data_IF_174492125116
#
_entry.id   IF_174492125116
#
_cell.length_a   1.000
_cell.length_b   1.000
_cell.length_c   1.000
_cell.angle_alpha   90.00
_cell.angle_beta   90.00
_cell.angle_gamma   90.00
#
_symmetry.space_group_name_H-M   'P 1'
#
loop_
_entity.id
_entity.type
_entity.pdbx_description
1 polymer ?
#
# COMPACT_ATOMS: atom_id res chain seq x y z
N UNK A 1 1.70 -53.77 55.14
CA UNK A 1 2.41 -52.19 54.87
C UNK A 1 3.59 -52.70 53.74
N UNK A 2 3.75 -51.59 52.69
CA UNK A 2 4.57 -51.87 51.91
C UNK A 2 5.90 -51.68 52.19
N UNK A 3 6.62 -52.54 51.86
CA UNK A 3 7.90 -52.85 52.22
C UNK A 3 8.33 -51.62 52.04
N UNK A 4 9.75 -51.18 52.57
CA UNK A 4 11.04 -50.40 52.13
C UNK A 4 11.51 -49.93 51.02
N UNK A 5 12.29 -51.11 50.97
CA UNK A 5 12.48 -51.58 49.23
C UNK A 5 11.50 -50.49 48.09
N UNK A 6 10.25 -50.65 48.11
CA UNK A 6 9.64 -50.16 47.19
C UNK A 6 8.97 -49.21 47.56
N UNK A 7 8.98 -48.69 48.85
CA UNK A 7 8.85 -46.87 48.86
C UNK A 7 10.54 -45.97 48.64
N UNK A 8 11.71 -46.67 48.73
CA UNK A 8 12.51 -45.97 48.14
C UNK A 8 12.67 -46.24 47.00
N UNK A 9 12.24 -46.88 45.93
CA UNK A 9 12.17 -47.01 44.52
C UNK A 9 10.93 -46.12 43.68
N UNK A 10 10.14 -45.88 44.47
CA UNK A 10 8.76 -44.86 44.02
C UNK A 10 9.57 -43.12 44.33
N UNK A 11 9.84 -43.17 45.75
CA UNK A 11 10.37 -41.61 45.92
C UNK A 11 11.64 -41.50 45.17
N UNK A 12 12.16 -42.21 45.06
CA UNK A 12 13.62 -42.27 43.67
C UNK A 12 12.60 -41.60 42.15
N UNK A 13 11.58 -42.64 41.78
CA UNK A 13 10.79 -42.48 40.90
C UNK A 13 10.35 -41.01 40.81
N UNK A 14 9.96 -40.31 41.50
CA UNK A 14 9.22 -39.38 41.96
C UNK A 14 10.19 -38.31 42.05
N UNK A 15 11.32 -38.20 42.21
CA UNK A 15 12.76 -37.14 42.24
C UNK A 15 12.53 -37.21 40.74
N UNK A 16 12.61 -38.38 40.05
CA UNK A 16 13.25 -38.40 38.57
C UNK A 16 12.19 -37.73 37.85
N UNK A 17 11.23 -38.05 37.84
CA UNK A 17 9.64 -37.34 37.53
C UNK A 17 9.80 -36.14 37.48
N UNK A 18 10.10 -35.17 38.97
CA UNK A 18 10.02 -33.68 39.29
C UNK A 18 11.66 -32.79 38.45
N UNK A 19 12.63 -33.87 38.36
CA UNK A 19 13.79 -33.39 37.80
C UNK A 19 13.61 -32.69 35.77
N UNK A 20 12.90 -34.47 35.55
CA UNK A 20 12.83 -34.31 34.07
C UNK A 20 11.36 -33.26 34.00
N UNK A 21 10.60 -33.05 34.51
CA UNK A 21 9.35 -32.27 34.36
C UNK A 21 9.72 -30.48 34.71
N UNK A 22 10.71 -30.48 35.92
CA UNK A 22 11.33 -29.04 35.88
C UNK A 22 12.33 -28.86 34.86
N UNK A 23 13.03 -29.59 34.15
CA UNK A 23 13.73 -29.39 33.14
C UNK A 23 13.33 -29.12 31.61
N UNK A 24 12.06 -29.52 31.90
CA UNK A 24 10.97 -29.56 30.72
C UNK A 24 10.45 -28.14 30.35
N UNK A 25 10.35 -27.58 31.64
CA UNK A 25 9.31 -26.30 32.24
C UNK A 25 10.03 -25.01 31.81
N UNK A 26 11.77 -25.40 31.96
CA UNK A 26 12.50 -24.71 32.11
C UNK A 26 13.41 -24.50 30.27
N UNK A 27 13.55 -25.19 29.98
CA UNK A 27 13.37 -25.04 28.72
C UNK A 27 12.51 -24.58 27.42
N UNK A 28 11.39 -25.25 27.73
CA UNK A 28 10.32 -24.43 26.93
C UNK A 28 10.04 -22.88 27.56
N UNK A 29 9.95 -22.22 28.53
CA UNK A 29 9.69 -21.23 28.85
C UNK A 29 11.32 -20.21 28.34
N UNK A 30 12.49 -20.62 28.25
CA UNK A 30 13.60 -20.40 27.36
C UNK A 30 13.31 -20.24 26.24
N UNK A 31 13.02 -21.29 25.42
CA UNK A 31 12.62 -21.20 24.20
C UNK A 31 11.36 -20.78 23.99
N UNK A 32 10.45 -19.97 24.65
CA UNK A 32 9.07 -19.45 24.42
C UNK A 32 9.63 -17.56 24.74
N UNK A 33 10.87 -17.39 25.49
CA UNK A 33 11.47 -16.14 26.13
C UNK A 33 12.46 -15.98 24.39
N UNK A 34 13.16 -17.16 23.97
CA UNK A 34 13.97 -16.31 22.43
C UNK A 34 12.85 -16.04 21.35
N UNK A 35 11.90 -16.72 21.67
CA UNK A 35 10.99 -16.40 20.39
C UNK A 35 9.90 -15.23 20.15
N UNK A 36 9.70 -14.79 21.46
CA UNK A 36 9.43 -13.36 21.70
C UNK A 36 10.34 -12.11 21.27
N UNK A 37 11.66 -12.68 22.23
CA UNK A 37 12.89 -11.49 21.35
C UNK A 37 12.88 -11.07 20.41
N UNK A 38 13.24 -12.47 19.21
CA UNK A 38 13.04 -12.51 17.91
C UNK A 38 11.44 -11.72 17.21
N UNK A 39 10.27 -11.88 17.76
CA UNK A 39 9.22 -11.30 17.20
C UNK A 39 9.62 -9.70 17.45
N UNK A 40 10.01 -9.10 18.82
CA UNK A 40 10.41 -7.43 18.55
C UNK A 40 11.62 -7.48 18.04
N UNK A 41 12.91 -8.31 17.80
CA UNK A 41 13.46 -7.55 16.96
C UNK A 41 13.18 -7.21 15.28
N UNK A 42 12.47 -8.32 15.15
CA UNK A 42 11.33 -7.78 13.78
C UNK A 42 10.52 -7.07 13.56
N UNK A 43 9.60 -6.79 14.75
CA UNK A 43 9.30 -5.06 14.40
C UNK A 43 10.29 -3.70 14.95
N UNK A 44 11.36 -4.26 15.47
CA UNK A 44 12.30 -3.21 15.34
C UNK A 44 12.81 -3.12 13.63
N UNK A 45 13.01 -4.23 13.49
CA UNK A 45 13.75 -4.12 12.07
C UNK A 45 12.50 -3.48 11.13
N UNK A 46 11.38 -3.61 10.88
CA UNK A 46 10.17 -2.80 10.43
C UNK A 46 10.00 -1.63 10.63
N UNK A 47 10.55 -1.27 11.88
CA UNK A 47 10.34 0.34 12.47
C UNK A 47 11.27 1.07 11.35
N UNK A 48 12.44 0.02 11.17
CA UNK A 48 13.69 1.36 10.61
C UNK A 48 13.27 1.11 9.04
N UNK A 49 12.62 0.05 8.32
CA UNK A 49 12.27 0.13 7.41
C UNK A 49 10.93 1.28 6.79
N UNK A 50 10.01 1.15 7.94
CA UNK A 50 8.93 2.12 8.17
C UNK A 50 9.16 3.52 7.58
N UNK A 51 10.22 3.77 8.63
CA UNK A 51 10.85 5.26 8.86
C UNK A 51 11.56 5.64 8.07
N UNK A 52 12.27 4.58 6.80
CA UNK A 52 12.83 5.29 5.51
C UNK A 52 12.01 5.15 4.84
N UNK A 53 11.00 4.09 4.41
CA UNK A 53 9.55 4.10 3.50
C UNK A 53 9.04 5.43 3.43
N UNK A 54 8.58 5.84 4.84
CA UNK A 54 8.12 7.27 5.48
C UNK A 54 8.31 8.53 4.92
N UNK A 55 10.05 8.42 5.02
CA UNK A 55 11.06 9.41 5.10
C UNK A 55 10.57 9.74 7.11
N UNK A 56 10.37 9.43 7.34
CA UNK A 56 9.61 10.20 9.37
C UNK A 56 10.75 9.40 10.36
N UNK A 57 11.23 10.05 11.29
CA UNK A 57 11.51 9.52 12.31
C UNK A 57 10.70 8.88 13.47
N UNK A 58 10.76 7.53 13.27
CA UNK A 58 9.95 6.22 14.26
C UNK A 58 10.39 6.24 15.69
N UNK A 59 9.92 7.33 16.55
CA UNK A 59 10.83 6.95 18.18
C UNK A 59 10.43 5.10 18.60
N UNK A 60 11.31 4.29 18.61
CA UNK A 60 11.10 3.14 19.05
C UNK A 60 10.55 3.61 20.65
N UNK A 61 9.31 2.80 21.29
CA UNK A 61 8.86 2.72 22.90
C UNK A 61 10.23 2.05 23.74
N UNK A 62 10.68 2.58 24.61
CA UNK A 62 11.47 2.13 25.30
C UNK A 62 10.76 1.05 26.38
N UNK A 63 11.59 -0.33 26.34
CA UNK A 63 11.33 -1.42 26.94
C UNK A 63 11.78 -0.85 28.53
N UNK A 64 10.43 -0.54 29.29
CA UNK A 64 10.34 -0.43 31.06
C UNK A 64 11.15 -1.41 31.26
N UNK A 65 11.32 -1.74 32.68
CA UNK A 65 11.91 -2.56 33.66
C UNK A 65 10.55 -3.70 34.16
N UNK A 66 9.10 -2.56 34.64
CA UNK A 66 7.82 -3.30 35.06
C UNK A 66 7.43 -3.87 33.52
N UNK A 67 7.40 -3.97 32.50
CA UNK A 67 6.72 -4.55 31.39
C UNK A 67 7.09 -5.68 31.13
N UNK A 68 5.87 -6.37 30.98
CA UNK A 68 5.95 -7.73 30.51
C UNK A 68 5.99 -7.70 29.28
N UNK A 69 7.48 -8.50 28.40
CA UNK A 69 7.46 -8.80 27.55
C UNK A 69 6.45 -8.45 25.70
N UNK A 70 5.40 -9.46 26.56
CA UNK A 70 4.32 -9.65 25.92
C UNK A 70 3.98 -7.83 25.54
N UNK A 71 3.46 -7.26 26.90
CA UNK A 71 2.96 -6.37 26.85
C UNK A 71 3.75 -5.10 25.52
N UNK A 72 4.95 -5.11 25.87
CA UNK A 72 6.03 -4.17 25.32
C UNK A 72 5.59 -4.80 23.59
N UNK A 73 5.44 -5.82 23.17
CA UNK A 73 5.51 -6.60 21.80
C UNK A 73 4.42 -5.87 21.28
N UNK A 74 2.89 -5.94 22.35
CA UNK A 74 1.68 -5.49 21.95
C UNK A 74 1.95 -4.20 21.74
N UNK A 75 2.28 -3.40 22.33
CA UNK A 75 2.37 -1.90 22.32
C UNK A 75 3.40 -1.39 20.59
N UNK A 76 4.30 -2.18 20.89
CA UNK A 76 4.82 -1.76 19.11
C UNK A 76 4.27 -2.00 18.05
N UNK A 77 3.28 -3.22 18.15
CA UNK A 77 2.68 -3.59 17.00
C UNK A 77 1.65 -2.27 17.11
N UNK A 78 1.08 -1.80 18.15
CA UNK A 78 -0.51 -0.49 17.89
C UNK A 78 0.47 0.35 17.31
N UNK A 79 1.69 0.95 17.67
CA UNK A 79 2.54 2.19 17.61
C UNK A 79 2.84 1.83 15.70
N UNK A 80 3.28 0.66 15.46
CA UNK A 80 3.54 0.54 13.87
C UNK A 80 2.04 0.39 12.90
N UNK A 81 1.61 -0.13 13.99
CA UNK A 81 -0.08 -0.22 12.47
C UNK A 81 -0.30 1.07 12.23
N UNK A 82 -0.10 1.96 12.82
CA UNK A 82 -0.69 3.24 12.10
C UNK A 82 0.27 3.82 10.89
N UNK A 83 1.46 3.73 10.89
CA UNK A 83 2.52 3.89 9.95
C UNK A 83 2.76 2.64 9.01
N UNK A 84 2.29 1.55 9.14
CA UNK A 84 1.79 0.29 7.79
C UNK A 84 0.57 1.19 7.20
N UNK A 85 -0.62 1.29 8.13
CA UNK A 85 -1.75 2.31 7.30
C UNK A 85 -1.26 3.66 6.51
N UNK A 86 -0.20 4.11 7.38
CA UNK A 86 -0.07 5.45 6.08
C UNK A 86 0.59 5.09 5.15
N UNK A 87 1.95 4.29 5.20
CA UNK A 87 2.52 3.66 4.01
C UNK A 87 1.58 2.81 2.70
N UNK A 88 0.42 2.22 3.58
CA UNK A 88 -0.22 2.02 2.30
C UNK A 88 -0.91 2.75 1.85
N UNK A 89 -1.72 3.70 2.52
CA UNK A 89 -2.57 4.66 1.77
C UNK A 89 -1.70 5.63 0.85
N UNK A 90 -0.45 6.07 0.87
CA UNK A 90 0.53 6.88 0.08
C UNK A 90 0.86 5.68 -1.09
N UNK A 91 0.80 4.40 -0.46
CA UNK A 91 1.11 3.87 -2.24
C UNK A 91 0.19 3.78 -2.94
N UNK A 92 -1.32 3.22 -2.32
CA UNK A 92 -2.69 3.04 -2.91
C UNK A 92 -2.75 4.62 -3.70
N UNK A 93 -2.64 5.44 -3.13
CA UNK A 93 -2.66 7.15 -3.71
C UNK A 93 -2.23 7.08 -4.80
N UNK A 94 -0.75 7.13 -4.56
CA UNK A 94 0.11 6.80 -5.72
C UNK A 94 -0.04 6.13 -6.95
N UNK A 95 -0.36 4.78 -6.86
CA UNK A 95 -0.83 3.72 -8.29
C UNK A 95 -1.71 4.23 -8.78
N UNK A 96 -3.10 5.00 -7.92
CA UNK A 96 -4.27 5.58 -8.59
C UNK A 96 -4.06 6.70 -9.64
N UNK A 97 -2.96 7.65 -8.94
CA UNK A 97 -2.19 8.48 -9.99
C UNK A 97 -1.72 8.17 -10.83
N UNK A 98 -0.67 7.45 -10.79
CA UNK A 98 0.15 6.57 -12.22
C UNK A 98 -1.03 6.13 -13.23
N UNK A 99 -1.58 5.23 -12.83
CA UNK A 99 -2.61 5.22 -13.67
C UNK A 99 -3.70 5.62 -13.93
N UNK A 100 -4.50 6.58 -13.60
CA UNK A 100 -4.49 7.94 -14.16
C UNK A 100 -3.75 8.88 -15.41
N UNK A 101 -2.49 8.87 -14.90
CA UNK A 101 -1.67 9.86 -15.65
C UNK A 101 -1.35 8.57 -17.22
N UNK A 102 -1.30 7.60 -17.06
CA UNK A 102 -1.02 6.64 -17.91
C UNK A 102 -2.32 6.83 -18.71
N UNK A 103 -3.15 6.64 -18.56
CA UNK A 103 -4.45 7.13 -19.62
C UNK A 103 -4.67 8.64 -20.09
N UNK A 104 -4.32 9.61 -19.52
CA UNK A 104 -4.04 11.08 -20.10
C UNK A 104 -2.85 10.77 -20.89
N UNK A 105 -1.74 10.22 -20.29
CA UNK A 105 -0.60 10.23 -21.50
C UNK A 105 -0.70 9.35 -22.70
N UNK A 106 -1.34 8.93 -22.85
CA UNK A 106 -2.11 7.98 -24.02
C UNK A 106 -3.18 9.04 -24.78
N UNK A 107 -4.07 9.72 -24.25
CA UNK A 107 -5.12 10.30 -24.69
C UNK A 107 -4.34 11.52 -25.57
N UNK A 108 -3.35 12.48 -24.76
CA UNK A 108 -3.11 13.70 -24.61
C UNK A 108 -1.67 13.87 -25.82
N UNK A 109 -0.71 12.66 -25.32
CA UNK A 109 0.81 12.89 -25.80
C UNK A 109 1.82 13.27 -25.42
N UNK A 110 1.03 13.07 -23.73
CA UNK A 110 1.74 14.17 -23.10
C UNK A 110 2.76 13.06 -22.55
N UNK A 111 4.19 13.59 -21.62
CA UNK A 111 5.37 12.67 -21.25
C UNK A 111 4.95 12.46 -19.81
N UNK A 112 5.16 11.29 -19.44
CA UNK A 112 5.06 10.84 -17.73
C UNK A 112 5.76 11.54 -16.87
N UNK A 113 5.71 11.33 -15.56
CA UNK A 113 6.02 12.47 -14.61
C UNK A 113 6.43 11.42 -13.50
N UNK A 114 7.81 11.12 -13.21
CA UNK A 114 8.35 10.19 -12.73
C UNK A 114 8.09 10.17 -11.12
N UNK A 115 7.70 9.61 -10.53
CA UNK A 115 7.55 9.38 -8.99
C UNK A 115 8.48 8.53 -8.50
N UNK A 116 9.32 8.60 -7.49
CA UNK A 116 10.11 8.08 -6.68
C UNK A 116 9.35 6.57 -5.72
N UNK A 117 9.56 5.65 -5.48
CA UNK A 117 8.94 4.67 -5.13
C UNK A 117 9.69 4.27 -3.46
N UNK A 118 10.71 5.05 -3.35
CA UNK A 118 11.61 4.80 -2.04
C UNK A 118 12.93 6.22 -1.95
N UNK A 119 12.18 7.13 -0.79
CA UNK A 119 10.88 6.96 0.11
C UNK A 119 9.73 7.43 -0.75
N UNK A 120 8.60 6.86 -0.24
CA UNK A 120 7.31 7.16 -0.92
C UNK A 120 6.93 8.47 -0.75
N UNK A 121 6.76 8.99 -1.81
CA UNK A 121 6.49 10.49 -1.91
C UNK A 121 5.76 11.16 -1.44
N UNK A 122 6.11 12.19 -0.78
CA UNK A 122 5.28 12.93 0.69
C UNK A 122 3.70 13.10 0.02
N UNK A 123 2.96 13.95 0.54
CA UNK A 123 1.11 13.47 0.67
C UNK A 123 1.17 14.82 0.07
N UNK A 124 2.08 16.39 -0.42
CA UNK A 124 2.35 17.39 -0.95
C UNK A 124 2.83 17.12 -2.18
N UNK A 125 3.65 16.21 -2.85
CA UNK A 125 3.79 15.92 -3.66
C UNK A 125 2.89 14.76 -4.62
N UNK A 126 2.60 14.25 -4.01
CA UNK A 126 1.30 13.26 -4.44
C UNK A 126 0.21 14.24 -4.94
N UNK A 127 -0.26 15.27 -4.00
CA UNK A 127 -1.31 16.51 -4.26
C UNK A 127 -1.62 17.03 -5.56
N UNK A 128 0.31 17.56 -5.56
CA UNK A 128 0.70 18.54 -6.46
C UNK A 128 0.50 17.87 -8.03
N UNK A 129 0.95 16.34 -7.87
CA UNK A 129 0.46 15.51 -9.39
C UNK A 129 -0.94 15.64 -9.75
N UNK A 130 -1.70 15.05 -8.59
CA UNK A 130 -3.04 15.16 -8.44
C UNK A 130 -3.58 16.52 -9.25
N UNK A 131 -3.77 17.38 -8.62
CA UNK A 131 -3.55 18.99 -9.07
C UNK A 131 -3.50 19.12 -10.83
N UNK A 132 -2.17 18.53 -11.41
CA UNK A 132 -1.78 18.80 -12.30
C UNK A 132 -2.38 17.66 -13.56
N UNK A 133 -3.07 16.46 -12.85
CA UNK A 133 -3.74 15.75 -13.84
C UNK A 133 -4.67 16.40 -13.45
N UNK A 134 -5.46 16.85 -12.66
CA UNK A 134 -6.65 17.74 -13.08
C UNK A 134 -6.70 18.52 -14.26
N UNK A 135 -5.73 19.82 -14.19
CA UNK A 135 -5.76 20.06 -15.25
C UNK A 135 -5.37 19.44 -16.91
N UNK A 136 -4.60 18.79 -16.89
CA UNK A 136 -4.41 17.82 -18.27
C UNK A 136 -6.18 16.87 -18.14
N UNK A 137 -6.59 16.77 -17.41
CA UNK A 137 -7.79 16.07 -17.47
C UNK A 137 -8.81 16.79 -18.21
N UNK A 138 -8.74 18.29 -17.72
CA UNK A 138 -9.92 19.53 -18.19
C UNK A 138 -9.23 19.64 -19.65
N UNK A 139 -7.88 19.99 -19.97
CA UNK A 139 -7.79 20.02 -21.51
C UNK A 139 -7.99 18.78 -22.24
N UNK A 140 -8.04 17.49 -21.81
CA UNK A 140 -8.63 16.56 -22.74
C UNK A 140 -10.13 16.80 -23.17
N UNK A 141 -10.85 17.33 -22.03
CA UNK A 141 -11.99 17.61 -22.04
C UNK A 141 -12.34 18.63 -22.98
N UNK A 142 -11.99 19.34 -22.92
CA UNK A 142 -11.81 20.74 -24.02
C UNK A 142 -11.79 20.61 -25.40
N UNK A 143 -10.46 19.35 -25.22
CA UNK A 143 -9.86 18.76 -26.81
C UNK A 143 -10.82 18.20 -27.48
N UNK A 144 -12.10 17.13 -26.52
CA UNK A 144 -13.02 16.67 -27.24
C UNK A 144 -14.25 17.43 -27.30
N UNK A 145 -14.52 18.32 -26.79
CA UNK A 145 -15.32 19.08 -26.87
C UNK A 145 -15.28 20.08 -28.24
N UNK A 146 -14.19 20.59 -28.62
CA UNK A 146 -13.95 20.93 -30.02
C UNK A 146 -13.70 19.92 -30.98
N UNK A 147 -13.49 18.92 -30.59
CA UNK A 147 -13.53 18.05 -31.84
C UNK A 147 -14.68 17.76 -32.20
N UNK A 148 -15.86 17.31 -31.26
CA UNK A 148 -16.86 16.96 -31.63
C UNK A 148 -17.61 18.01 -32.49
N UNK A 149 -17.75 19.65 -31.92
CA UNK A 149 -18.16 20.80 -32.70
C UNK A 149 -17.40 20.99 -33.85
N UNK A 150 -16.48 20.60 -34.05
CA UNK A 150 -15.77 20.82 -35.59
C UNK A 150 -16.19 19.51 -36.59
N UNK A 151 -16.70 18.23 -35.98
CA UNK A 151 -16.94 16.89 -37.02
C UNK A 151 -18.29 17.91 -37.13
N UNK A 152 -19.53 18.20 -36.46
CA UNK A 152 -20.77 18.76 -36.51
C UNK A 152 -20.59 19.57 -37.53
N UNK A 153 -19.91 20.47 -37.69
CA UNK A 153 -19.45 22.14 -38.38
C UNK A 153 -18.94 21.72 -40.14
N UNK A 154 -18.07 20.58 -39.76
CA UNK A 154 -17.79 19.59 -41.08
C UNK A 154 -18.46 19.06 -41.71
N UNK A 155 -19.70 18.45 -41.24
CA UNK A 155 -21.09 17.41 -41.18
C UNK A 155 -22.15 18.45 -41.97
N UNK A 156 -22.12 19.64 -41.65
CA UNK A 156 -23.11 20.56 -41.89
C UNK A 156 -22.82 21.50 -43.49
N UNK A 157 -21.51 21.70 -43.37
CA UNK A 157 -20.27 22.34 -44.58
C UNK A 157 -20.65 21.23 -46.01
N UNK A 158 -20.55 19.74 -45.20
CA UNK A 158 -20.73 18.77 -46.17
C UNK A 158 -22.09 18.66 -47.51
N UNK A 159 -23.28 18.50 -46.13
CA UNK A 159 -24.39 18.79 -46.38
C UNK A 159 -25.10 19.98 -47.13
N UNK A 160 -24.39 20.84 -47.09
CA UNK A 160 -24.75 22.14 -48.17
C UNK A 160 -24.30 21.97 -49.50
N UNK A 161 -22.53 21.53 -49.52
CA UNK A 161 -22.25 21.23 -51.00
C UNK A 161 -23.02 20.28 -51.26
N UNK A 162 -23.08 19.33 -51.09
CA UNK A 162 -23.94 17.95 -51.36
C UNK A 162 -25.26 18.83 -51.92
N UNK A 163 -26.24 18.88 -51.41
CA UNK A 163 -27.50 19.91 -51.53
C UNK A 163 -27.37 20.88 -52.76
N UNK A 164 -26.02 21.76 -52.80
CA UNK A 164 -26.16 22.66 -54.01
C UNK A 164 -25.55 22.59 -55.07
N UNK A 165 -24.60 21.34 -54.88
CA UNK A 165 -24.32 20.33 -56.07
C UNK A 165 -25.00 19.67 -56.86
N UNK A 166 -26.36 19.27 -56.07
CA UNK A 166 -27.76 18.43 -56.58
C UNK A 166 -28.56 19.45 -57.30
N UNK A 167 -28.78 20.43 -56.52
CA UNK A 167 -29.51 21.63 -57.67
C UNK A 167 -29.36 22.32 -58.56
N UNK A 168 -27.48 22.70 -58.89
CA UNK A 168 -27.40 22.97 -59.85
C UNK A 168 -27.16 21.97 -61.03
N UNK A 169 -27.01 20.49 -60.61
CA UNK A 169 -27.08 19.97 -61.64
C UNK A 169 -28.62 19.05 -61.81
N UNK A 170 -29.39 19.24 -61.13
CA UNK A 170 -31.06 19.71 -61.66
C UNK A 170 -31.40 20.84 -62.97
N UNK A 171 -30.87 21.80 -63.02
CA UNK A 171 -31.05 22.96 -63.72
C UNK A 171 -30.35 22.84 -64.67
N UNK A 172 -29.83 21.80 -65.14
CA UNK A 172 -28.43 21.45 -66.60
C UNK A 172 -29.41 20.51 -67.31
N UNK A 173 -30.49 20.46 -67.20
CA UNK A 173 -31.24 19.04 -67.87
C UNK A 173 -32.52 19.61 -68.39
N UNK A 174 -33.18 20.97 -69.14
CA UNK A 174 -34.23 21.08 -69.85
C UNK A 174 -34.03 20.59 -71.32
N UNK A 175 -34.93 19.30 -71.26
CA UNK A 175 -36.12 18.45 -72.40
C UNK A 175 -36.23 20.10 -73.15
#
# INVERSE_FOLDING_TARGET
GVDEKTKIVHITTLVDIEKDFHKEVISETAYKLKQMEQKIGKLKEETEELSRCLAVDISILDFKEDMLMVDYKNALEEQLSVYRIQAEQRRTKMDRLLEWQRDLVDKLGVTMHELQEEPLPAEEELNKLKNHLEVLQTERDKRAELFLNTQVEIKDIMGWYIYHFRIRHQHFFPM
#
